data_IF_059426634060
#
_entry.id   IF_059426634060
#
_cell.length_a   1.000
_cell.length_b   1.000
_cell.length_c   1.000
_cell.angle_alpha   90.00
_cell.angle_beta   90.00
_cell.angle_gamma   90.00
#
_symmetry.space_group_name_H-M   'P 1'
#
loop_
_entity.id
_entity.type
_entity.pdbx_description
1 polymer ?
#
# COMPACT_ATOMS: atom_id res chain seq x y z
N UNK A 1 11.20 20.09 -5.34
CA UNK A 1 10.43 21.15 -4.58
C UNK A 1 8.97 20.19 -3.92
N UNK A 2 8.86 20.09 -2.88
CA UNK A 2 7.93 19.33 -2.59
C UNK A 2 6.37 19.70 -3.10
N UNK A 3 5.40 18.65 -3.77
CA UNK A 3 4.01 18.77 -3.73
C UNK A 3 3.67 18.33 -2.76
N UNK A 4 3.83 18.77 -1.57
CA UNK A 4 2.99 18.76 -0.04
C UNK A 4 1.85 20.06 -0.35
N UNK A 5 0.82 19.10 -0.50
CA UNK A 5 -0.04 20.83 -0.65
C UNK A 5 0.08 21.57 0.60
N UNK A 6 0.49 22.82 0.77
CA UNK A 6 1.04 23.31 2.24
C UNK A 6 0.14 24.03 2.27
N UNK A 7 -1.35 24.30 2.83
CA UNK A 7 -2.42 24.88 3.62
C UNK A 7 -3.37 25.97 2.53
N UNK A 8 -3.93 25.72 2.06
CA UNK A 8 -5.15 26.64 1.53
C UNK A 8 -5.70 27.76 3.33
N UNK A 9 -4.94 28.77 3.17
CA UNK A 9 -5.38 30.20 4.42
C UNK A 9 -6.84 30.37 4.21
N UNK A 10 -7.47 29.84 5.34
CA UNK A 10 -8.77 31.08 5.41
C UNK A 10 -8.66 32.18 5.96
N UNK A 11 -9.16 33.35 5.72
CA UNK A 11 -8.77 34.79 6.01
C UNK A 11 -10.38 34.84 6.22
N UNK A 12 -10.05 35.43 7.78
CA UNK A 12 -11.56 35.79 8.93
C UNK A 12 -11.31 37.43 9.58
N UNK A 13 -12.44 37.63 9.52
CA UNK A 13 -12.95 38.98 10.27
C UNK A 13 -12.76 38.70 11.78
N UNK A 14 -11.98 39.11 12.70
CA UNK A 14 -12.56 38.97 14.00
C UNK A 14 -13.82 38.61 14.65
N UNK A 15 -14.98 38.95 14.13
CA UNK A 15 -16.19 38.02 15.09
C UNK A 15 -16.19 36.39 14.29
N UNK A 16 -15.76 36.57 12.82
CA UNK A 16 -15.85 35.62 12.14
C UNK A 16 -14.92 34.66 12.42
N UNK A 17 -14.33 34.36 13.26
CA UNK A 17 -12.90 34.07 13.72
C UNK A 17 -13.20 33.50 15.37
N UNK A 18 -14.13 34.48 15.98
CA UNK A 18 -14.57 33.82 17.08
C UNK A 18 -15.83 33.28 16.83
N UNK A 19 -16.83 33.34 15.75
CA UNK A 19 -17.63 32.37 15.39
C UNK A 19 -17.52 31.48 15.03
N UNK A 20 -16.39 31.34 14.27
CA UNK A 20 -15.59 29.48 14.19
C UNK A 20 -15.36 28.92 15.49
N UNK A 21 -14.66 29.44 16.24
CA UNK A 21 -14.42 29.01 17.13
C UNK A 21 -15.14 28.30 18.00
N UNK A 22 -16.46 29.15 18.37
CA UNK A 22 -17.65 28.94 18.83
C UNK A 22 -18.19 27.63 18.50
N UNK A 23 -18.47 27.61 17.33
CA UNK A 23 -18.75 26.42 16.40
C UNK A 23 -18.04 24.87 16.48
N UNK A 24 -16.47 25.23 16.92
CA UNK A 24 -15.49 24.30 16.82
C UNK A 24 -16.18 22.86 17.53
N UNK A 25 -16.15 23.26 18.81
CA UNK A 25 -16.86 21.58 19.16
C UNK A 25 -17.71 20.92 18.13
N UNK A 26 -18.93 21.44 18.42
CA UNK A 26 -19.97 21.36 17.67
C UNK A 26 -19.55 20.72 16.02
N UNK A 27 -18.84 21.35 15.47
CA UNK A 27 -18.11 20.73 13.88
C UNK A 27 -17.18 19.99 14.12
N UNK A 28 -16.78 19.90 15.31
CA UNK A 28 -15.81 18.29 15.84
C UNK A 28 -16.16 17.21 16.11
N UNK A 29 -17.75 17.19 16.93
CA UNK A 29 -18.41 16.73 17.05
C UNK A 29 -19.23 15.77 16.15
N UNK A 30 -19.56 16.95 14.94
CA UNK A 30 -20.21 15.99 13.72
C UNK A 30 -18.89 15.36 12.85
N UNK A 31 -17.95 16.49 12.62
CA UNK A 31 -17.22 15.74 12.03
C UNK A 31 -16.39 14.18 12.57
N UNK A 32 -16.09 14.63 13.88
CA UNK A 32 -15.72 12.88 14.08
C UNK A 32 -17.13 11.52 14.34
N UNK A 33 -18.38 12.50 14.31
CA UNK A 33 -19.32 11.32 14.05
C UNK A 33 -19.17 11.35 12.45
N UNK A 34 -19.15 11.66 11.73
CA UNK A 34 -19.07 11.54 10.01
C UNK A 34 -18.03 10.64 9.81
N UNK A 35 -17.05 10.71 10.64
CA UNK A 35 -15.40 9.92 10.19
C UNK A 35 -15.71 9.31 11.39
N UNK A 36 -16.71 8.56 12.24
CA UNK A 36 -16.53 7.85 13.05
C UNK A 36 -15.03 7.46 13.74
N UNK A 37 -14.27 8.69 14.09
CA UNK A 37 -13.01 8.28 14.58
C UNK A 37 -13.33 8.12 16.51
N UNK A 38 -12.88 7.71 17.03
CA UNK A 38 -13.15 7.04 18.39
C UNK A 38 -14.43 6.45 19.02
N UNK A 39 -14.22 5.41 18.62
CA UNK A 39 -14.80 4.07 19.06
C UNK A 39 -16.46 3.94 18.51
N UNK A 40 -17.00 4.71 17.30
CA UNK A 40 -18.59 5.30 17.46
C UNK A 40 -18.65 4.06 16.36
N UNK A 41 -17.69 3.68 15.62
CA UNK A 41 -17.89 2.40 14.58
C UNK A 41 -17.77 1.36 15.54
N UNK A 42 -18.43 0.14 15.52
CA UNK A 42 -18.75 -1.37 15.72
C UNK A 42 -16.98 -1.55 15.36
N UNK A 43 -16.13 -2.09 16.25
CA UNK A 43 -15.05 -2.93 16.11
C UNK A 43 -14.81 -3.61 15.03
N UNK A 44 -15.70 -4.69 14.12
CA UNK A 44 -15.89 -4.66 12.92
C UNK A 44 -16.52 -3.75 11.90
N UNK A 45 -16.98 -2.75 12.24
CA UNK A 45 -17.79 -1.45 11.31
C UNK A 45 -16.72 -1.52 10.17
N UNK A 46 -17.82 -0.99 8.72
CA UNK A 46 -16.88 -0.65 7.87
C UNK A 46 -16.59 0.45 8.16
N UNK A 47 -15.37 1.46 7.46
CA UNK A 47 -15.29 2.71 7.89
C UNK A 47 -15.20 3.34 6.74
N UNK A 48 -15.78 4.10 6.76
CA UNK A 48 -15.65 5.64 5.54
C UNK A 48 -14.10 5.92 4.81
N UNK A 49 -14.60 6.90 3.91
CA UNK A 49 -12.63 6.32 3.27
C UNK A 49 -12.09 7.89 4.35
N UNK A 50 -12.29 8.39 4.54
CA UNK A 50 -11.75 9.68 5.84
C UNK A 50 -11.28 8.95 6.61
N UNK A 51 -12.34 8.46 7.68
CA UNK A 51 -12.16 7.53 8.63
C UNK A 51 -10.68 6.79 8.32
N UNK A 52 -11.23 6.08 7.67
CA UNK A 52 -9.72 4.79 6.75
C UNK A 52 -8.52 6.20 6.67
N UNK A 53 -8.34 7.04 6.19
CA UNK A 53 -7.14 7.41 5.88
C UNK A 53 -6.31 7.97 7.20
N UNK A 54 -7.62 8.71 8.37
CA UNK A 54 -7.16 8.99 9.57
C UNK A 54 -6.52 7.93 10.16
N UNK A 55 -7.34 6.24 10.21
CA UNK A 55 -6.74 5.28 10.87
C UNK A 55 -5.26 4.97 10.25
N UNK A 56 -5.22 4.83 9.31
CA UNK A 56 -3.94 5.24 8.74
C UNK A 56 -2.90 5.68 9.07
N UNK A 57 -3.37 6.92 8.78
CA UNK A 57 -2.14 7.93 9.23
C UNK A 57 -1.71 7.39 10.60
N UNK A 58 -2.63 7.60 11.67
CA UNK A 58 -2.40 7.46 13.13
C UNK A 58 -1.38 6.44 13.15
N UNK A 59 -1.75 5.07 12.04
CA UNK A 59 -0.96 3.89 12.28
C UNK A 59 0.34 4.51 12.28
N UNK A 60 0.56 4.90 10.56
CA UNK A 60 1.83 5.20 9.88
C UNK A 60 2.52 5.97 10.41
N UNK A 61 2.26 6.86 11.81
CA UNK A 61 3.17 7.92 12.22
C UNK A 61 4.17 7.27 13.36
N UNK A 62 3.46 5.57 13.77
CA UNK A 62 3.85 4.88 14.91
C UNK A 62 5.72 4.59 14.26
N UNK A 63 5.92 4.50 12.92
CA UNK A 63 7.25 4.39 11.96
C UNK A 63 8.07 5.16 12.87
N UNK A 64 8.42 6.78 13.63
CA UNK A 64 8.97 7.49 14.08
C UNK A 64 9.33 7.34 15.57
N UNK A 65 8.75 5.95 16.20
CA UNK A 65 8.38 5.70 17.39
C UNK A 65 10.19 4.93 17.76
N UNK A 66 10.49 4.81 18.85
CA UNK A 66 11.99 3.99 19.04
C UNK A 66 11.28 2.34 19.24
N UNK A 67 10.20 2.18 19.42
CA UNK A 67 10.06 0.88 19.59
C UNK A 67 9.01 0.47 18.10
N UNK A 68 9.09 1.10 17.47
CA UNK A 68 8.53 0.58 15.84
C UNK A 68 8.80 -0.69 15.34
N UNK A 69 7.70 -1.42 15.68
CA UNK A 69 7.67 -2.92 14.84
C UNK A 69 7.02 -3.27 14.10
N UNK A 70 7.77 -3.69 12.91
CA UNK A 70 6.92 -3.74 11.44
C UNK A 70 6.12 -4.51 11.47
N UNK A 71 6.06 -6.24 12.06
CA UNK A 71 5.31 -6.69 12.42
C UNK A 71 3.78 -6.67 12.66
N UNK A 72 4.05 -6.03 13.82
CA UNK A 72 2.73 -5.50 14.25
C UNK A 72 2.21 -4.61 13.74
N UNK A 73 3.00 -3.43 12.82
CA UNK A 73 2.13 -2.33 12.33
C UNK A 73 2.05 -3.15 10.77
N UNK A 74 2.11 -4.37 10.25
CA UNK A 74 1.32 -5.44 8.91
C UNK A 74 0.20 -5.73 9.63
N UNK A 75 0.15 -6.10 11.20
CA UNK A 75 -0.92 -6.33 10.90
C UNK A 75 -2.05 -5.63 11.63
N UNK A 76 -1.60 -4.37 11.85
CA UNK A 76 -2.54 -3.17 12.41
C UNK A 76 -3.30 -2.30 11.08
N UNK A 77 -2.47 -2.40 10.43
CA UNK A 77 -3.04 -1.79 8.92
C UNK A 77 -3.43 -2.98 8.09
N UNK A 78 -3.37 -3.94 8.37
CA UNK A 78 -4.16 -5.00 7.73
C UNK A 78 -5.69 -4.78 8.06
N UNK A 79 -5.91 -5.13 9.44
CA UNK A 79 -7.10 -4.84 10.56
C UNK A 79 -7.95 -3.56 9.86
N UNK A 80 -7.23 -2.43 9.57
CA UNK A 80 -7.57 -1.23 9.57
C UNK A 80 -8.46 -1.48 7.83
N UNK A 81 -7.68 -1.53 6.95
CA UNK A 81 -7.93 -2.10 5.38
C UNK A 81 -8.89 -2.96 5.31
N UNK A 82 -8.83 -4.44 6.22
CA UNK A 82 -10.36 -5.55 5.97
C UNK A 82 -11.51 -4.59 6.38
N UNK A 83 -11.17 -3.23 7.03
CA UNK A 83 -12.57 -2.51 7.82
C UNK A 83 -12.87 -1.30 6.28
N UNK A 84 -12.45 -0.82 5.33
CA UNK A 84 -12.41 -0.36 4.54
C UNK A 84 -13.81 -0.56 3.85
N UNK A 85 -14.59 0.60 3.71
CA UNK A 85 -15.82 0.38 2.56
C UNK A 85 -15.11 0.50 1.32
N UNK A 86 -15.60 -0.31 0.53
CA UNK A 86 -15.19 -0.01 -0.92
C UNK A 86 -16.34 -0.13 -1.34
N UNK A 87 -17.73 0.12 -1.22
CA UNK A 87 -18.58 1.07 -2.02
C UNK A 87 -18.56 2.41 -1.46
N UNK A 88 -17.24 2.96 -0.47
CA UNK A 88 -17.70 4.64 -0.49
C UNK A 88 -17.62 5.27 -1.88
N UNK A 89 -18.24 6.73 -1.93
CA UNK A 89 -17.96 7.48 -2.83
C UNK A 89 -17.02 7.91 -3.50
N UNK A 90 -16.01 7.75 -2.51
CA UNK A 90 -14.52 8.47 -3.26
C UNK A 90 -13.85 7.22 -3.59
N UNK A 91 -13.75 6.71 -2.83
CA UNK A 91 -13.50 5.23 -3.63
C UNK A 91 -13.84 4.68 -5.06
N UNK A 92 -15.31 4.46 -5.21
CA UNK A 92 -15.70 4.43 -6.66
C UNK A 92 -15.52 5.31 -7.19
N UNK A 93 -15.83 6.70 -6.99
CA UNK A 93 -15.03 7.67 -8.10
C UNK A 93 -13.63 7.50 -8.68
N UNK A 94 -12.78 7.12 -8.15
CA UNK A 94 -11.41 6.90 -8.28
C UNK A 94 -10.53 5.30 -8.66
N UNK A 95 -11.73 4.29 -8.31
CA UNK A 95 -11.79 2.98 -9.29
C UNK A 95 -12.21 3.51 -10.63
N UNK A 96 -13.26 4.27 -10.80
CA UNK A 96 -13.97 4.46 -11.59
C UNK A 96 -12.77 5.31 -12.72
N UNK A 97 -12.61 6.18 -12.33
CA UNK A 97 -11.31 7.32 -12.86
C UNK A 97 -10.57 6.36 -13.60
N UNK A 98 -9.43 5.16 -13.13
CA UNK A 98 -8.22 4.45 -13.25
C UNK A 98 -9.24 3.34 -14.19
N UNK A 99 -10.15 3.21 -14.33
CA UNK A 99 -10.89 2.07 -15.27
C UNK A 99 -11.03 2.63 -16.61
N UNK A 100 -10.89 4.06 -16.93
CA UNK A 100 -11.04 4.94 -17.76
C UNK A 100 -9.14 4.72 -18.62
N UNK A 101 -8.68 4.77 -18.03
CA UNK A 101 -7.32 4.53 -18.58
C UNK A 101 -6.90 3.61 -18.74
N UNK A 102 -7.83 2.04 -18.22
CA UNK A 102 -7.26 0.73 -18.90
C UNK A 102 -6.55 0.42 -20.66
N UNK A 103 -5.01 0.00 -20.32
CA UNK A 103 -4.84 -0.27 -21.54
C UNK A 103 -3.97 -1.53 -21.34
N UNK A 104 -4.09 -2.48 -22.32
CA UNK A 104 -3.78 -4.08 -22.39
C UNK A 104 -1.62 -3.26 -22.59
N UNK A 105 -1.41 -4.16 -21.75
CA UNK A 105 0.52 -4.11 -21.50
C UNK A 105 0.69 -3.31 -20.84
N UNK A 106 -0.11 -2.54 -20.27
CA UNK A 106 0.16 -0.95 -18.91
C UNK A 106 -0.83 -1.02 -17.75
N UNK A 107 -0.07 -1.58 -16.69
CA UNK A 107 -0.30 -1.51 -15.23
C UNK A 107 -0.19 0.49 -15.18
N UNK A 108 -1.44 0.72 -14.67
CA UNK A 108 -1.86 1.92 -14.31
C UNK A 108 -1.92 2.02 -12.89
N UNK A 109 -1.48 3.46 -12.69
CA UNK A 109 -1.13 3.66 -10.81
C UNK A 109 -1.37 4.76 -10.55
N UNK A 110 -3.31 5.05 -10.05
CA UNK A 110 -3.32 6.37 -9.66
C UNK A 110 -2.54 6.87 -8.32
N UNK A 111 -2.32 8.06 -7.78
CA UNK A 111 -2.25 8.27 -6.02
C UNK A 111 -3.78 8.51 -5.56
N UNK A 112 -4.24 8.32 -4.74
CA UNK A 112 -5.02 8.59 -4.19
C UNK A 112 -5.06 9.97 -3.12
N UNK A 113 -4.18 9.50 -2.49
CA UNK A 113 -3.29 9.77 -1.21
C UNK A 113 -1.73 10.28 -0.75
N UNK A 114 -1.42 10.97 -0.42
CA UNK A 114 0.37 10.99 -0.44
C UNK A 114 0.39 11.74 0.76
N UNK A 115 0.43 11.77 1.82
CA UNK A 115 0.94 12.22 3.14
C UNK A 115 2.92 11.80 3.56
N UNK A 116 3.13 12.68 4.49
CA UNK A 116 4.33 12.59 4.58
C UNK A 116 5.13 11.04 5.42
N UNK A 117 3.79 10.38 5.91
CA UNK A 117 4.16 9.18 6.69
C UNK A 117 3.86 8.27 5.80
N UNK A 118 2.68 8.20 5.01
CA UNK A 118 2.10 7.26 3.93
C UNK A 118 1.97 7.61 2.42
N UNK A 119 1.93 6.13 1.58
CA UNK A 119 1.31 7.20 0.81
C UNK A 119 0.38 5.69 -0.01
N UNK A 120 -1.24 5.79 -0.44
CA UNK A 120 -1.83 5.23 -0.81
C UNK A 120 -2.27 4.94 -2.58
N UNK A 121 -2.06 4.05 -3.06
CA UNK A 121 -2.31 4.25 -4.92
C UNK A 121 -3.10 2.84 -4.82
N UNK A 122 -4.04 3.24 -6.44
CA UNK A 122 -4.80 2.22 -6.71
C UNK A 122 -3.54 1.88 -8.04
N UNK A 123 -3.53 0.68 -7.74
CA UNK A 123 -2.95 -0.19 -9.13
C UNK A 123 -4.18 -0.68 -9.61
N UNK A 124 -4.00 -0.54 -10.94
CA UNK A 124 -5.08 -1.47 -11.97
C UNK A 124 -4.45 -2.30 -12.70
N UNK A 125 -4.56 -3.35 -13.64
CA UNK A 125 -4.33 -4.16 -13.98
C UNK A 125 -4.95 -4.80 -15.05
N UNK A 126 -5.03 -4.56 -16.26
CA UNK A 126 -5.75 -5.65 -17.58
C UNK A 126 -5.61 -7.40 -16.89
N UNK A 127 -6.19 -8.43 -18.06
CA UNK A 127 -6.12 -9.42 -17.77
C UNK A 127 -4.76 -10.21 -18.30
N UNK A 128 -4.04 -10.97 -17.43
CA UNK A 128 -2.39 -11.71 -17.78
C UNK A 128 -0.92 -10.54 -17.93
N UNK A 129 -1.88 -9.07 -16.95
CA UNK A 129 -0.66 -8.11 -16.75
C UNK A 129 0.13 -8.72 -15.18
N UNK A 130 1.61 -8.21 -15.49
CA UNK A 130 2.28 -8.47 -14.71
C UNK A 130 3.02 -7.50 -14.17
N UNK A 131 3.09 -7.25 -13.10
CA UNK A 131 4.42 -6.36 -12.47
C UNK A 131 5.73 -7.76 -11.99
N UNK A 132 6.35 -7.59 -12.88
CA UNK A 132 7.92 -8.05 -12.28
C UNK A 132 8.14 -7.89 -11.28
N UNK A 133 9.15 -8.98 -10.35
CA UNK A 133 9.17 -9.11 -9.35
C UNK A 133 10.89 -7.53 -8.71
N UNK A 134 10.04 -7.27 -7.86
CA UNK A 134 11.14 -5.90 -7.50
C UNK A 134 10.72 -5.83 -5.78
N UNK A 135 11.31 -4.74 -5.43
CA UNK A 135 11.76 -4.84 -4.29
C UNK A 135 11.18 -3.36 -3.00
N UNK A 136 10.94 -2.93 -1.94
CA UNK A 136 10.51 -2.15 -1.73
C UNK A 136 11.06 -1.55 -0.54
N UNK A 137 12.65 -0.92 -0.76
CA UNK A 137 13.43 -0.65 0.08
C UNK A 137 13.28 0.21 1.34
N UNK A 138 13.43 -0.26 2.70
CA UNK A 138 12.87 0.07 3.45
C UNK A 138 11.62 0.68 4.05
N UNK A 139 10.63 0.14 3.44
CA UNK A 139 9.37 0.42 3.07
C UNK A 139 8.48 -0.75 3.91
N UNK A 140 7.56 -0.45 4.62
CA UNK A 140 6.22 -1.52 5.20
C UNK A 140 5.02 -1.37 4.52
N UNK A 141 4.79 -2.04 3.89
CA UNK A 141 3.62 -1.98 2.97
C UNK A 141 2.18 -3.19 3.13
N UNK A 142 1.13 -3.06 2.03
CA UNK A 142 0.26 -4.03 2.17
C UNK A 142 -0.52 -3.49 1.06
N UNK A 143 -1.25 -4.87 0.28
CA UNK A 143 -2.37 -4.60 -1.45
C UNK A 143 -3.41 -5.28 -0.52
N UNK A 144 -4.55 -4.57 -0.73
CA UNK A 144 -5.66 -4.96 -0.51
C UNK A 144 -6.47 -4.91 -2.22
N UNK A 145 -6.94 -6.47 -1.86
CA UNK A 145 -7.71 -6.20 -3.68
C UNK A 145 -9.04 -6.01 -3.70
N UNK A 146 -9.31 -4.80 -4.39
CA UNK A 146 -10.68 -4.15 -4.39
C UNK A 146 -11.71 -4.53 -4.90
N UNK A 147 -11.42 -5.09 -6.58
CA UNK A 147 -12.11 -5.90 -7.43
C UNK A 147 -11.27 -6.64 -7.77
N UNK A 148 -11.17 -7.93 -9.28
CA UNK A 148 -11.26 -8.79 -9.93
C UNK A 148 -10.30 -10.07 -8.46
N UNK A 149 -9.43 -10.14 -9.54
CA UNK A 149 -8.67 -11.36 -8.81
C UNK A 149 -7.12 -11.77 -9.05
N UNK A 150 -5.95 -11.54 -8.51
CA UNK A 150 -4.67 -11.52 -8.65
C UNK A 150 -3.79 -12.59 -7.95
N UNK A 151 -3.38 -13.45 -8.80
CA UNK A 151 -1.97 -13.79 -7.86
C UNK A 151 -0.53 -13.23 -7.82
N UNK A 152 -0.37 -13.14 -6.16
CA UNK A 152 0.57 -12.79 -5.30
C UNK A 152 2.05 -13.58 -5.50
N UNK A 153 3.02 -13.70 -5.93
CA UNK A 153 4.17 -14.63 -4.98
C UNK A 153 5.08 -13.46 -4.68
N UNK A 154 5.34 -13.96 -3.12
CA UNK A 154 6.39 -12.87 -2.32
C UNK A 154 7.98 -14.04 -2.02
N UNK A 155 8.59 -13.42 -1.64
CA UNK A 155 10.08 -13.71 -2.08
C UNK A 155 10.88 -12.56 -0.96
N UNK A 156 11.83 -13.53 0.34
CA UNK A 156 12.68 -13.16 0.73
C UNK A 156 14.11 -12.84 0.37
N UNK A 157 14.84 -12.19 0.30
CA UNK A 157 16.22 -12.28 -0.16
C UNK A 157 17.22 -12.89 0.98
N UNK A 158 17.90 -13.76 0.30
CA UNK A 158 18.55 -15.21 1.43
C UNK A 158 19.70 -14.04 1.36
N UNK A 159 20.56 -13.59 2.63
CA UNK A 159 21.27 -12.50 3.00
C UNK A 159 22.68 -13.48 3.14
N UNK A 160 22.62 -14.92 3.70
CA UNK A 160 23.94 -15.50 3.85
C UNK A 160 23.54 -16.77 2.97
N UNK A 161 24.12 -16.66 1.44
CA UNK A 161 23.87 -18.15 1.13
C UNK A 161 25.24 -18.88 1.66
N UNK A 162 25.11 -20.13 1.25
CA UNK A 162 25.96 -21.11 1.49
C UNK A 162 27.04 -21.32 0.09
N UNK A 163 26.57 -21.23 -1.01
CA UNK A 163 27.06 -20.50 -2.22
C UNK A 163 26.93 -18.97 -2.20
N UNK A 164 27.74 -18.12 -2.65
CA UNK A 164 27.19 -17.42 -4.03
C UNK A 164 26.86 -17.13 -4.87
N UNK A 165 25.38 -16.94 -5.11
CA UNK A 165 25.20 -16.50 -6.67
C UNK A 165 25.95 -15.97 -7.34
N UNK A 166 25.84 -15.71 -9.04
CA UNK A 166 26.74 -15.23 -9.57
C UNK A 166 26.52 -13.73 -9.58
N UNK A 167 28.00 -13.02 -10.06
CA UNK A 167 27.59 -11.60 -10.30
C UNK A 167 26.58 -10.82 -10.58
N UNK A 168 25.72 -9.85 -10.08
CA UNK A 168 24.73 -9.55 -10.98
C UNK A 168 23.14 -10.03 -10.61
N UNK A 169 23.56 -11.08 -9.49
CA UNK A 169 22.42 -11.86 -8.98
C UNK A 169 22.36 -12.31 -7.93
N UNK A 170 20.95 -12.26 -7.39
CA UNK A 170 20.84 -12.51 -5.56
C UNK A 170 19.88 -14.29 -5.47
N UNK A 171 20.16 -14.01 -4.43
CA UNK A 171 19.09 -15.73 -3.92
C UNK A 171 17.85 -15.57 -3.14
N UNK A 172 16.47 -15.21 -4.14
CA UNK A 172 15.79 -15.23 -3.01
C UNK A 172 14.75 -16.33 -3.14
N UNK A 173 14.14 -16.69 -1.90
CA UNK A 173 12.88 -17.82 -1.46
C UNK A 173 11.95 -17.01 -1.70
N UNK A 174 10.80 -18.12 -2.82
CA UNK A 174 9.96 -17.80 -2.10
C UNK A 174 8.93 -18.44 -1.00
N UNK A 175 8.39 -17.54 -0.30
CA UNK A 175 7.92 -17.69 1.00
C UNK A 175 6.30 -17.86 1.34
N UNK A 176 5.74 -17.04 -0.31
CA UNK A 176 3.72 -17.69 0.19
C UNK A 176 3.45 -17.24 -1.92
N UNK A 177 2.83 -18.16 -2.36
CA UNK A 177 2.26 -17.85 -3.48
C UNK A 177 0.50 -18.01 -3.23
N UNK A 178 -0.01 -16.56 -3.19
CA UNK A 178 -1.43 -16.99 -2.95
C UNK A 178 -2.32 -15.92 -3.90
N UNK A 179 -3.85 -16.61 -4.29
CA UNK A 179 -4.76 -15.71 -5.22
C UNK A 179 -5.75 -15.04 -4.44
N UNK A 180 -5.53 -13.54 -4.42
CA UNK A 180 -6.05 -12.63 -3.84
C UNK A 180 -7.61 -11.93 -4.86
N UNK A 181 -8.67 -12.32 -3.96
CA UNK A 181 -9.77 -11.87 -4.83
C UNK A 181 -10.66 -10.35 -3.64
N UNK A 182 -11.56 -10.04 -4.09
CA UNK A 182 -11.89 -9.02 -3.25
C UNK A 182 -12.27 -9.34 -1.89
N UNK A 183 -11.89 -7.98 -0.72
CA UNK A 183 -10.89 -8.01 0.33
C UNK A 183 -10.41 -9.18 0.77
N UNK A 184 -9.19 -9.81 -0.04
CA UNK A 184 -8.00 -10.43 0.60
C UNK A 184 -6.74 -9.62 0.55
N UNK A 185 -6.25 -9.69 1.57
CA UNK A 185 -4.66 -8.48 1.49
C UNK A 185 -3.83 -9.41 1.85
N UNK A 186 -2.65 -8.79 0.85
CA UNK A 186 -1.15 -9.03 1.15
C UNK A 186 -0.34 -8.08 1.81
N UNK A 187 0.81 -8.76 2.44
CA UNK A 187 1.41 -7.93 3.76
C UNK A 187 3.16 -7.86 3.32
N UNK A 188 3.81 -6.65 3.71
CA UNK A 188 5.03 -6.62 3.73
C UNK A 188 5.71 -6.00 4.33
N UNK A 189 7.00 -5.97 4.68
CA UNK A 189 7.85 -5.56 5.46
C UNK A 189 9.12 -4.80 4.79
N UNK A 190 9.84 -4.40 5.74
CA UNK A 190 11.30 -4.23 5.15
C UNK A 190 12.35 -5.01 4.49
N UNK A 191 11.72 -6.30 5.43
CA UNK A 191 12.78 -7.67 4.77
C UNK A 191 12.51 -8.61 5.03
N UNK A 192 10.84 -8.41 5.39
CA UNK A 192 10.09 -10.31 4.93
C UNK A 192 8.99 -9.47 4.05
N UNK A 193 8.76 -10.67 2.95
CA UNK A 193 8.23 -10.84 1.55
C UNK A 193 8.52 -9.42 0.82
N UNK A 194 9.35 -8.37 0.75
CA UNK A 194 9.60 -7.32 0.24
C UNK A 194 9.77 -7.37 -1.03
N UNK A 195 10.10 -8.46 -1.43
CA UNK A 195 10.14 -8.54 -3.02
C UNK A 195 8.73 -9.68 -3.52
N UNK A 196 7.89 -8.66 -4.16
CA UNK A 196 6.87 -9.41 -4.61
C UNK A 196 6.89 -9.32 -6.37
N UNK A 197 5.94 -10.33 -6.97
CA UNK A 197 5.29 -10.41 -7.84
C UNK A 197 3.91 -10.54 -7.94
N UNK A 198 3.21 -9.58 -9.06
CA UNK A 198 1.69 -9.43 -9.42
C UNK A 198 1.59 -9.76 -10.58
N UNK A 199 0.19 -10.49 -10.60
CA UNK A 199 -0.19 -11.70 -11.70
C UNK A 199 -1.59 -11.41 -12.09
N UNK A 200 -2.41 -10.80 -13.18
CA UNK A 200 -4.18 -10.46 -12.83
C UNK A 200 -4.31 -11.49 -13.56
N UNK A 201 -5.19 -12.77 -12.79
CA UNK A 201 -6.42 -13.38 -13.67
C UNK A 201 -7.32 -12.76 -13.95
N UNK A 202 -7.53 -11.80 -13.76
CA UNK A 202 -8.55 -11.01 -13.95
C UNK A 202 -8.17 -9.57 -13.94
N UNK A 203 -8.93 -8.62 -15.00
CA UNK A 203 -9.30 -7.20 -14.47
C UNK A 203 -9.33 -6.97 -13.47
N UNK A 204 -8.70 -6.39 -12.94
CA UNK A 204 -8.05 -5.95 -11.09
C UNK A 204 -7.79 -4.45 -10.64
N UNK A 205 -8.38 -4.10 -9.55
CA UNK A 205 -7.97 -3.06 -8.65
C UNK A 205 -7.31 -3.62 -7.52
N UNK A 206 -5.73 -2.76 -7.21
CA UNK A 206 -5.75 -3.27 -5.87
C UNK A 206 -5.58 -1.55 -5.39
N UNK A 207 -5.83 -1.73 -4.17
CA UNK A 207 -5.68 -0.43 -2.99
C UNK A 207 -4.11 -1.13 -1.99
N UNK A 208 -3.11 0.12 -2.45
CA UNK A 208 -1.78 -0.57 -1.93
C UNK A 208 -1.52 0.74 -1.31
N UNK A 209 -1.03 0.37 -0.01
CA UNK A 209 -0.38 1.78 0.67
C UNK A 209 0.77 0.92 1.37
N UNK A 210 1.85 1.78 1.14
CA UNK A 210 3.29 2.03 1.59
C UNK A 210 3.67 3.04 2.47
N UNK A 211 4.04 2.60 4.10
CA UNK A 211 5.08 3.49 4.96
C UNK A 211 6.09 3.32 5.14
N UNK A 212 7.37 4.21 4.46
CA UNK A 212 7.08 5.37 4.45
C UNK A 212 6.86 5.48 2.78
N UNK A 213 6.28 6.74 2.29
CA UNK A 213 5.73 6.72 1.17
C UNK A 213 7.23 6.46 0.09
N UNK A 214 7.00 6.26 -1.40
CA UNK A 214 7.50 6.22 -1.99
C UNK A 214 8.25 7.91 -2.18
N UNK A 215 9.90 7.99 -2.46
CA UNK A 215 10.54 9.33 -2.87
C UNK A 215 11.60 9.43 -3.73
N UNK A 216 12.03 9.85 -4.27
CA UNK A 216 12.72 9.71 -5.34
C UNK A 216 14.19 8.92 -5.00
N UNK A 217 14.73 8.61 -4.20
CA UNK A 217 15.71 8.60 -3.38
C UNK A 217 15.08 6.58 -3.12
N UNK A 218 14.16 6.57 -2.88
CA UNK A 218 13.33 5.26 -2.59
C UNK A 218 13.39 4.41 -3.90
N UNK A 219 12.73 5.36 -4.93
CA UNK A 219 12.53 4.61 -6.20
C UNK A 219 13.90 4.40 -6.94
N UNK A 220 14.78 5.24 -6.87
CA UNK A 220 16.12 4.55 -7.32
C UNK A 220 17.33 3.68 -6.74
N UNK A 221 16.83 3.40 -5.41
CA UNK A 221 17.44 2.08 -4.74
C UNK A 221 16.09 0.98 -5.11
N UNK A 222 15.04 1.15 -5.70
CA UNK A 222 13.79 -0.01 -5.49
C UNK A 222 14.82 -0.95 -6.91
N UNK A 223 14.99 -2.47 -6.57
CA UNK A 223 15.76 -2.84 -7.84
C UNK A 223 14.08 -3.88 -8.16
N UNK A 224 14.53 -4.22 -9.59
CA UNK A 224 14.00 -5.40 -10.33
C UNK A 224 14.61 -6.27 -10.81
N UNK A 225 13.91 -7.50 -10.62
CA UNK A 225 14.32 -8.67 -10.78
C UNK A 225 13.62 -9.36 -12.01
N UNK A 226 14.65 -10.58 -12.47
CA UNK A 226 14.24 -11.56 -13.32
C UNK A 226 14.68 -12.69 -13.00
N UNK A 227 13.37 -13.55 -12.77
CA UNK A 227 13.80 -14.70 -12.44
C UNK A 227 14.61 -15.81 -12.96
N UNK A 228 14.53 -16.46 -12.70
CA UNK A 228 15.26 -18.26 -13.03
C UNK A 228 13.86 -19.09 -13.11
N UNK A 229 13.83 -19.27 -14.96
CA UNK A 229 12.74 -19.67 -15.38
C UNK A 229 11.77 -21.01 -14.47
N UNK A 230 13.00 -21.87 -13.38
CA UNK A 230 12.84 -22.85 -12.65
C UNK A 230 13.35 -22.26 -11.03
N UNK A 231 13.27 -23.02 -10.34
CA UNK A 231 13.88 -23.09 -8.86
C UNK A 231 15.49 -23.73 -8.81
N UNK A 232 16.24 -23.49 -7.96
CA UNK A 232 17.82 -24.10 -7.99
C UNK A 232 17.32 -25.49 -7.88
N UNK A 233 18.43 -26.36 -8.61
CA UNK A 233 17.91 -27.98 -8.33
C UNK A 233 17.81 -28.62 -6.40
N UNK A 234 17.23 -29.19 -6.19
CA UNK A 234 17.31 -29.58 -4.59
C UNK A 234 16.20 -28.49 -4.10
N UNK A 235 15.80 -27.68 -3.82
CA UNK A 235 15.33 -26.03 -3.30
C UNK A 235 13.96 -26.12 -4.03
N UNK A 236 12.75 -26.29 -3.84
CA UNK A 236 11.95 -26.15 -4.55
C UNK A 236 10.87 -24.13 -4.94
N UNK A 237 11.55 -23.72 -3.50
CA UNK A 237 11.44 -22.22 -2.98
C UNK A 237 12.32 -21.54 -3.27
N UNK A 238 13.50 -21.77 -3.65
CA UNK A 238 14.66 -20.82 -4.47
C UNK A 238 15.05 -20.62 -5.49
N UNK A 239 15.01 -19.15 -5.95
CA UNK A 239 15.37 -18.93 -7.39
C UNK A 239 16.70 -18.19 -7.34
N UNK A 240 16.96 -18.24 -8.54
CA UNK A 240 17.89 -17.16 -8.70
C UNK A 240 17.49 -15.87 -9.49
N UNK A 241 17.75 -15.01 -9.24
CA UNK A 241 17.15 -13.50 -9.76
C UNK A 241 18.70 -12.77 -10.00
N UNK A 242 18.05 -12.35 -11.37
CA UNK A 242 19.37 -11.71 -12.31
C UNK A 242 18.66 -9.59 -11.46
N UNK A 243 19.59 -9.09 -10.95
CA UNK A 243 19.25 -7.94 -10.96
C UNK A 243 19.20 -7.02 -12.17
N UNK A 244 17.65 -6.24 -12.82
CA UNK A 244 17.75 -5.55 -13.85
C UNK A 244 18.60 -3.86 -13.86
N UNK A 245 19.15 -3.80 -14.33
CA UNK A 245 19.84 -2.17 -14.66
C UNK A 245 18.79 -1.57 -15.70
#
# INVERSE_FOLDING_TARGET
MDDYDRREFLSLSLPGFLGVLAALPSLCAVATRANAADGRLPADGAMHWEAFLESVAAEAKKQHLDAWNQDQYVRDIAGIASRLHLEDPVLIKGMEQIKTRLKKGKVDFEYLEKRVDFGLCLVQFDVGEIIAPHDHPGMTGMILCASGEIETSNYDLVERPDTPPPAGHELLRRVETKVLKKNDISTLTAKARNIHTLHARKVTQLVDIFTPPYNDERSEKSRWYELSPEPKPGDPALFEARIKE
#
